data_IF_466212907648
#
_entry.id   IF_466212907648
#
_cell.length_a   1.000
_cell.length_b   1.000
_cell.length_c   1.000
_cell.angle_alpha   90.00
_cell.angle_beta   90.00
_cell.angle_gamma   90.00
#
_symmetry.space_group_name_H-M   'P 1'
#
loop_
_entity.id
_entity.type
_entity.pdbx_description
1 polymer ?
#
# COMPACT_ATOMS: atom_id res chain seq x y z
N UNK A 1 2.51 -23.59 6.43
CA UNK A 1 2.00 -24.06 7.43
C UNK A 1 0.92 -23.14 7.85
N UNK A 2 0.03 -23.38 8.19
CA UNK A 2 -1.23 -22.39 8.44
C UNK A 2 -0.97 -21.21 9.37
N UNK A 3 -0.62 -19.61 9.40
CA UNK A 3 -0.51 -18.34 10.28
C UNK A 3 -1.65 -18.75 11.11
N UNK A 4 -1.30 -18.31 12.14
CA UNK A 4 -2.33 -17.98 13.21
C UNK A 4 -1.94 -16.29 13.97
N UNK A 5 -3.74 -15.86 13.52
CA UNK A 5 -3.83 -14.61 13.70
C UNK A 5 -4.78 -14.17 15.29
N UNK A 6 -5.09 -13.73 15.49
CA UNK A 6 -5.99 -12.90 16.87
C UNK A 6 -6.60 -11.91 16.28
N UNK A 7 -8.10 -12.15 16.80
CA UNK A 7 -9.11 -11.25 16.60
C UNK A 7 -8.95 -10.07 17.39
N UNK A 8 -8.54 -10.30 18.69
CA UNK A 8 -8.10 -9.24 19.36
C UNK A 8 -6.83 -8.86 19.89
N UNK A 9 -6.45 -7.88 20.56
CA UNK A 9 -4.99 -7.70 20.83
C UNK A 9 -4.60 -8.65 21.77
N UNK A 10 -2.83 -9.26 21.78
CA UNK A 10 -2.72 -10.96 22.39
C UNK A 10 -1.08 -10.55 21.97
N UNK A 11 -0.53 -9.83 22.04
CA UNK A 11 1.11 -9.86 21.77
C UNK A 11 0.97 -7.98 22.89
N UNK A 12 2.23 -7.67 23.16
CA UNK A 12 2.98 -6.49 23.53
C UNK A 12 3.69 -6.28 21.80
N UNK A 13 4.07 -5.50 22.19
CA UNK A 13 4.89 -4.89 21.11
C UNK A 13 5.98 -4.14 20.88
N UNK A 14 7.09 -3.92 19.80
CA UNK A 14 8.34 -3.16 20.41
C UNK A 14 8.18 -2.68 18.81
N UNK A 15 9.01 -1.27 19.04
CA UNK A 15 8.99 -0.34 17.90
C UNK A 15 10.65 0.13 17.31
N UNK A 16 10.87 -0.16 16.08
CA UNK A 16 12.10 0.29 15.62
C UNK A 16 11.84 1.25 14.67
N UNK A 17 12.05 2.62 15.15
CA UNK A 17 11.98 3.72 14.29
C UNK A 17 12.90 4.02 13.41
N UNK A 18 12.60 4.65 12.32
CA UNK A 18 13.62 5.58 11.08
C UNK A 18 14.58 4.16 10.54
N UNK A 19 14.07 3.12 10.41
CA UNK A 19 15.04 2.00 9.69
C UNK A 19 14.90 2.92 8.33
N UNK A 20 16.37 2.86 7.39
CA UNK A 20 16.49 3.39 6.30
C UNK A 20 16.11 2.30 4.94
N UNK A 21 15.28 2.18 4.33
CA UNK A 21 15.12 1.21 3.42
C UNK A 21 15.33 1.61 1.95
N UNK A 22 15.62 2.92 1.88
CA UNK A 22 16.06 3.14 0.15
C UNK A 22 16.54 5.01 0.42
N UNK A 23 17.58 4.67 -0.71
CA UNK A 23 18.02 6.33 -1.04
C UNK A 23 17.31 6.81 -2.41
N UNK A 24 16.91 7.98 -2.02
CA UNK A 24 16.13 8.40 -2.90
C UNK A 24 16.84 9.56 -3.87
N UNK A 25 15.68 10.16 -4.84
CA UNK A 25 16.05 11.27 -5.46
C UNK A 25 15.05 12.97 -5.30
N UNK A 26 15.73 13.55 -4.70
CA UNK A 26 14.91 15.04 -4.82
C UNK A 26 15.61 16.66 -5.33
N UNK A 27 14.65 17.58 -4.64
CA UNK A 27 14.95 18.64 -5.19
C UNK A 27 15.97 19.05 -7.11
N UNK A 28 15.32 18.13 -8.02
CA UNK A 28 16.14 17.69 -9.16
C UNK A 28 15.66 18.72 -10.13
N UNK A 29 17.00 19.89 -10.63
CA UNK A 29 16.67 21.09 -11.12
C UNK A 29 15.96 20.28 -12.54
N UNK A 30 16.29 19.57 -13.26
CA UNK A 30 15.72 19.13 -14.34
C UNK A 30 15.15 17.33 -14.04
N UNK A 31 13.62 17.34 -13.78
CA UNK A 31 12.69 16.09 -13.15
C UNK A 31 12.63 14.78 -14.24
N UNK A 32 13.50 14.80 -14.61
CA UNK A 32 14.28 13.14 -16.57
C UNK A 32 15.37 13.69 -16.22
N UNK A 33 16.17 14.32 -15.29
CA UNK A 33 18.10 14.02 -15.64
C UNK A 33 18.28 13.78 -14.15
N UNK A 34 18.55 12.27 -13.49
CA UNK A 34 18.83 12.28 -11.94
C UNK A 34 19.99 12.90 -11.56
N UNK A 35 21.10 12.94 -12.47
CA UNK A 35 22.21 14.03 -12.32
C UNK A 35 21.82 15.38 -11.84
N UNK A 36 21.02 16.06 -11.98
CA UNK A 36 20.70 17.31 -11.09
C UNK A 36 20.12 16.87 -9.92
N UNK A 37 19.91 16.24 -9.33
CA UNK A 37 18.88 15.58 -7.99
C UNK A 37 19.92 15.60 -6.99
N UNK A 38 19.90 16.00 -5.88
CA UNK A 38 19.99 15.62 -4.79
C UNK A 38 19.33 14.22 -3.87
N UNK A 39 20.33 13.21 -3.34
CA UNK A 39 20.06 12.15 -2.67
C UNK A 39 19.35 12.50 -0.96
N UNK A 40 18.30 11.55 -0.75
CA UNK A 40 17.48 11.78 0.37
C UNK A 40 17.41 10.27 0.76
N UNK A 41 17.62 9.70 2.06
CA UNK A 41 17.53 8.63 3.10
C UNK A 41 15.91 8.70 3.40
N UNK A 42 15.30 7.44 2.83
CA UNK A 42 14.07 7.02 3.02
C UNK A 42 13.98 6.35 4.24
N UNK A 43 12.91 6.01 4.83
CA UNK A 43 12.63 5.17 6.13
C UNK A 43 11.68 4.91 6.63
N UNK A 44 11.69 3.52 7.13
CA UNK A 44 10.62 3.02 7.81
C UNK A 44 10.70 2.79 9.11
N UNK A 45 9.46 2.75 9.63
CA UNK A 45 9.31 2.57 10.93
C UNK A 45 8.70 1.13 11.74
N UNK A 46 8.92 -0.08 12.23
CA UNK A 46 8.82 -1.55 12.54
C UNK A 46 7.94 -1.40 13.48
N UNK A 47 7.04 -1.97 13.54
CA UNK A 47 6.09 -2.61 15.07
C UNK A 47 6.44 -3.97 15.23
N UNK A 48 6.97 -4.81 15.73
CA UNK A 48 7.32 -6.24 16.24
C UNK A 48 6.58 -6.70 17.62
N UNK A 49 5.89 -7.70 16.96
CA UNK A 49 4.92 -8.31 17.77
C UNK A 49 6.01 -9.17 19.46
N UNK A 50 5.88 -8.91 20.53
CA UNK A 50 6.74 -9.27 21.32
C UNK A 50 5.74 -11.19 21.87
N UNK A 51 6.87 -11.94 21.06
CA UNK A 51 6.01 -13.38 21.49
C UNK A 51 6.96 -14.20 20.35
N UNK A 52 7.30 -15.62 20.59
CA UNK A 52 7.83 -16.63 19.69
C UNK A 52 6.95 -17.52 18.59
N UNK A 53 5.55 -17.26 18.93
CA UNK A 53 4.89 -18.05 18.33
C UNK A 53 4.87 -17.84 16.78
N UNK A 54 5.74 -17.09 15.77
CA UNK A 54 6.01 -16.93 14.30
C UNK A 54 6.22 -18.00 13.46
N UNK A 55 6.49 -18.08 12.10
CA UNK A 55 6.16 -16.75 11.78
C UNK A 55 5.25 -16.09 11.58
N UNK A 56 5.58 -14.59 11.73
CA UNK A 56 4.06 -13.46 12.05
C UNK A 56 3.70 -13.41 10.48
N UNK A 57 2.67 -13.16 10.33
CA UNK A 57 2.09 -12.15 8.72
C UNK A 57 2.51 -10.67 8.82
N UNK A 58 2.77 -10.19 7.82
CA UNK A 58 3.41 -8.47 7.63
C UNK A 58 2.44 -7.58 7.00
N UNK A 59 2.15 -6.49 7.28
CA UNK A 59 1.55 -4.91 7.29
C UNK A 59 2.59 -4.30 6.82
N UNK A 60 2.32 -3.69 5.60
CA UNK A 60 3.13 -2.16 5.30
C UNK A 60 1.62 -1.14 5.11
N UNK A 61 2.11 -0.30 6.02
CA UNK A 61 1.07 1.28 5.71
C UNK A 61 1.63 1.96 5.30
N UNK A 62 0.80 2.51 4.07
CA UNK A 62 1.08 3.85 3.71
C UNK A 62 0.18 5.07 4.01
N UNK A 63 1.05 6.04 4.50
CA UNK A 63 -0.02 7.31 4.73
C UNK A 63 -0.96 8.05 3.42
N UNK A 64 -1.68 8.70 4.24
CA UNK A 64 -2.21 9.47 2.89
C UNK A 64 -1.93 11.19 3.19
N UNK A 65 -2.79 12.10 2.44
CA UNK A 65 -1.95 13.48 2.54
C UNK A 65 -1.96 13.90 1.17
N UNK A 66 -2.64 13.28 0.28
CA UNK A 66 -2.58 13.98 -1.54
C UNK A 66 -1.04 13.94 -1.68
N UNK A 67 -0.33 12.90 -1.55
CA UNK A 67 1.30 13.07 -2.03
C UNK A 67 1.98 14.64 -1.35
N UNK A 68 1.03 15.16 -0.56
CA UNK A 68 1.97 17.20 -0.76
C UNK A 68 2.20 17.05 1.14
N UNK A 69 1.49 15.96 1.68
CA UNK A 69 1.93 16.01 3.24
C UNK A 69 1.45 14.70 4.04
N UNK A 70 1.86 14.46 5.41
CA UNK A 70 2.02 13.19 6.02
C UNK A 70 3.14 12.69 6.06
N UNK A 71 3.33 11.52 6.82
CA UNK A 71 4.57 10.55 7.43
C UNK A 71 3.66 9.52 7.72
N UNK A 72 4.59 8.47 7.99
CA UNK A 72 4.52 6.81 8.50
C UNK A 72 4.06 7.13 9.75
N UNK A 73 3.75 7.81 10.54
CA UNK A 73 3.59 8.05 11.83
C UNK A 73 2.00 8.69 11.49
N UNK A 74 1.25 8.99 10.91
CA UNK A 74 -0.46 9.03 10.90
C UNK A 74 -0.82 7.98 9.13
N UNK A 75 -1.20 7.04 10.14
CA UNK A 75 -1.64 5.87 9.57
C UNK A 75 -2.36 5.31 10.29
N UNK A 76 -3.88 4.99 9.49
CA UNK A 76 -4.94 4.10 10.04
C UNK A 76 -5.37 3.09 9.47
N UNK A 77 -5.68 2.04 10.47
CA UNK A 77 -5.55 2.29 11.86
C UNK A 77 -3.75 1.76 12.48
N UNK A 78 -3.98 2.99 13.83
CA UNK A 78 -3.02 2.89 13.65
C UNK A 78 -1.96 1.76 13.59
N UNK A 79 -0.66 1.56 13.74
CA UNK A 79 0.38 0.01 13.95
C UNK A 79 -0.02 -0.83 14.69
N UNK A 80 0.13 -0.22 16.59
CA UNK A 80 -0.09 -1.41 17.27
C UNK A 80 -1.50 -2.11 16.78
N UNK A 81 -2.50 -1.37 16.25
CA UNK A 81 -3.74 -2.22 15.84
C UNK A 81 -2.81 -3.55 15.59
N UNK A 82 -2.38 -3.70 14.65
CA UNK A 82 -1.91 -5.09 13.55
C UNK A 82 -0.83 -5.64 14.70
N UNK A 83 0.69 -5.04 15.03
CA UNK A 83 1.08 -5.60 15.88
C UNK A 83 0.33 -6.68 17.52
N UNK A 84 -0.30 -5.84 17.62
CA UNK A 84 -0.98 -6.34 18.87
C UNK A 84 -1.89 -8.08 19.11
N UNK A 85 -1.97 -7.80 17.46
CA UNK A 85 -2.42 -8.86 16.49
C UNK A 85 -1.31 -10.17 16.02
N UNK A 86 -0.14 -9.76 16.14
CA UNK A 86 1.05 -10.62 15.61
C UNK A 86 1.45 -10.89 13.66
N UNK A 87 1.28 -9.25 13.87
CA UNK A 87 1.64 -9.15 12.41
C UNK A 87 2.86 -8.25 12.82
N UNK A 88 3.57 -8.41 11.80
CA UNK A 88 4.95 -7.32 11.54
C UNK A 88 4.71 -6.14 10.78
N UNK A 89 4.92 -5.07 11.46
CA UNK A 89 3.89 -3.95 10.98
C UNK A 89 5.08 -3.14 10.57
N UNK A 90 5.16 -2.55 9.29
CA UNK A 90 6.14 -1.43 8.53
C UNK A 90 5.28 -0.43 7.68
N UNK A 91 5.51 1.14 8.76
CA UNK A 91 4.86 1.82 8.16
C UNK A 91 5.76 2.75 7.55
N UNK A 92 6.00 3.49 6.06
CA UNK A 92 6.64 3.77 5.39
C UNK A 92 6.79 4.95 4.60
N UNK A 93 7.84 6.09 5.38
CA UNK A 93 7.71 7.23 4.13
C UNK A 93 7.61 7.25 2.80
N UNK A 94 7.27 7.86 1.90
CA UNK A 94 7.63 8.08 0.72
C UNK A 94 7.58 9.59 0.40
N UNK A 95 7.88 9.72 -0.96
CA UNK A 95 8.53 11.46 -1.34
C UNK A 95 7.17 11.97 -1.63
N UNK A 96 7.08 13.05 -1.43
CA UNK A 96 5.88 14.27 -1.99
C UNK A 96 6.29 15.11 -2.49
N UNK A 97 4.80 15.59 -3.14
CA UNK A 97 5.16 16.69 -3.99
C UNK A 97 6.26 17.78 -4.37
N UNK A 98 6.81 17.92 -2.90
CA UNK A 98 7.47 19.11 -2.41
C UNK A 98 9.26 18.50 -2.45
N UNK A 99 9.23 17.26 -2.52
CA UNK A 99 10.29 16.90 -2.61
C UNK A 99 10.96 17.23 -3.71
N UNK A 100 10.28 16.92 -5.05
CA UNK A 100 10.45 17.59 -6.17
C UNK A 100 11.70 16.39 -6.85
N UNK A 101 10.89 15.06 -7.29
CA UNK A 101 11.67 14.11 -7.28
C UNK A 101 11.62 13.39 -8.64
N UNK A 102 12.34 12.73 -9.19
CA UNK A 102 12.62 12.25 -10.32
C UNK A 102 11.38 11.14 -11.28
N UNK A 103 10.73 11.39 -12.22
CA UNK A 103 9.91 10.83 -13.32
C UNK A 103 10.01 10.51 -14.38
N UNK A 104 9.65 10.06 -15.47
CA UNK A 104 9.12 10.06 -17.05
C UNK A 104 8.75 11.50 -17.41
N UNK A 105 9.41 11.77 -18.62
CA UNK A 105 8.59 12.77 -19.58
C UNK A 105 7.61 12.70 -20.54
N UNK A 106 7.92 11.07 -21.05
CA UNK A 106 7.58 10.70 -22.46
C UNK A 106 5.89 9.94 -22.27
N UNK A 107 5.63 10.31 -21.06
CA UNK A 107 4.26 9.48 -20.25
C UNK A 107 3.59 10.92 -20.03
N UNK A 108 2.65 10.91 -20.83
CA UNK A 108 1.28 11.99 -20.70
C UNK A 108 0.12 11.43 -19.81
N UNK A 109 0.27 11.60 -19.00
CA UNK A 109 -0.19 11.06 -17.77
C UNK A 109 -0.99 12.12 -17.47
N UNK A 110 -1.93 12.83 -18.17
CA UNK A 110 -3.16 13.54 -17.58
C UNK A 110 -3.69 13.03 -16.45
N UNK A 111 -3.50 13.62 -15.17
CA UNK A 111 -4.45 13.33 -14.00
C UNK A 111 -5.83 13.27 -14.30
N UNK A 112 -6.69 13.18 -15.21
CA UNK A 112 -7.71 13.23 -16.12
C UNK A 112 -7.80 11.73 -16.50
N UNK A 113 -6.98 10.66 -16.04
CA UNK A 113 -7.48 9.20 -16.48
C UNK A 113 -7.47 8.47 -15.07
N UNK A 114 -7.47 9.67 -13.62
CA UNK A 114 -7.96 9.05 -12.89
C UNK A 114 -9.57 8.38 -12.91
N UNK A 115 -10.23 7.16 -12.84
CA UNK A 115 -10.91 5.94 -12.95
C UNK A 115 -11.93 6.39 -11.72
N UNK A 116 -13.15 6.46 -11.42
CA UNK A 116 -14.09 6.82 -12.52
C UNK A 116 -13.54 8.79 -12.42
N UNK A 117 -13.20 9.46 -13.21
CA UNK A 117 -13.01 10.83 -13.57
C UNK A 117 -12.95 11.73 -12.25
N UNK A 118 -12.09 11.50 -11.28
CA UNK A 118 -12.26 11.94 -9.91
C UNK A 118 -12.54 13.35 -9.52
N UNK A 119 -13.01 13.53 -8.42
CA UNK A 119 -13.22 15.20 -8.17
C UNK A 119 -11.49 15.76 -7.87
N UNK A 120 -10.68 14.43 -7.36
CA UNK A 120 -9.02 14.68 -7.25
C UNK A 120 -8.62 13.92 -8.26
N UNK A 121 -7.14 14.83 -8.56
CA UNK A 121 -6.65 14.78 -9.56
C UNK A 121 -5.13 15.12 -9.50
N UNK A 122 -4.43 14.03 -8.85
CA UNK A 122 -3.35 14.06 -8.61
C UNK A 122 -1.95 14.05 -9.59
N UNK A 123 -1.35 15.49 -9.34
CA UNK A 123 0.04 15.17 -10.27
C UNK A 123 0.87 14.38 -10.35
N UNK A 124 1.02 13.13 -11.44
CA UNK A 124 2.01 12.26 -11.62
C UNK A 124 3.20 12.89 -10.84
N UNK A 125 4.14 13.66 -11.45
CA UNK A 125 4.99 14.42 -10.66
C UNK A 125 4.76 13.97 -9.23
N UNK A 126 3.92 13.54 -8.47
CA UNK A 126 3.93 13.57 -6.98
C UNK A 126 3.98 11.81 -6.65
N UNK A 127 2.90 11.53 -7.67
CA UNK A 127 2.55 10.24 -7.96
C UNK A 127 3.22 8.97 -7.91
N UNK A 128 4.09 9.21 -9.25
CA UNK A 128 5.00 8.53 -9.80
C UNK A 128 6.22 8.21 -8.59
N UNK A 129 7.03 9.06 -7.67
CA UNK A 129 7.87 9.45 -6.93
C UNK A 129 7.47 8.59 -5.65
N UNK A 130 6.27 8.86 -5.63
CA UNK A 130 5.31 7.94 -4.23
C UNK A 130 5.57 6.39 -4.08
N UNK A 131 4.86 5.97 -5.67
CA UNK A 131 4.79 4.55 -5.96
C UNK A 131 6.31 3.88 -6.13
N UNK A 132 7.09 4.61 -6.73
CA UNK A 132 8.51 3.98 -6.95
C UNK A 132 8.75 3.78 -5.39
N UNK A 133 8.91 4.71 -4.38
CA UNK A 133 9.36 4.51 -2.45
C UNK A 133 8.43 3.61 -2.52
N UNK A 134 7.48 3.56 -2.67
CA UNK A 134 6.66 2.11 -1.51
C UNK A 134 6.97 1.49 -2.55
N UNK A 135 7.40 1.03 -3.47
CA UNK A 135 7.51 -0.59 -4.08
C UNK A 135 9.46 -0.91 -3.67
N UNK A 136 9.75 -0.36 -3.13
CA UNK A 136 11.59 0.10 -3.06
C UNK A 136 11.03 -0.99 -1.27
N UNK A 137 10.05 0.17 -0.59
CA UNK A 137 9.77 -0.66 0.67
C UNK A 137 9.38 -2.11 0.22
N UNK A 138 8.62 -2.47 -0.48
CA UNK A 138 7.69 -3.66 -0.26
C UNK A 138 8.79 -5.08 -0.44
N UNK A 139 10.67 -4.67 -1.52
CA UNK A 139 11.27 -5.09 -1.75
C UNK A 139 12.38 -5.51 -0.81
N UNK A 140 12.47 -4.53 -0.24
CA UNK A 140 13.00 -4.42 1.01
C UNK A 140 12.24 -5.14 2.36
N UNK A 141 10.96 -4.96 2.65
CA UNK A 141 10.29 -5.86 3.43
C UNK A 141 10.35 -7.35 2.80
N UNK A 142 10.34 -7.87 1.48
CA UNK A 142 10.30 -9.15 1.18
C UNK A 142 11.65 -9.70 1.39
N UNK A 143 12.28 -8.82 1.46
CA UNK A 143 14.12 -9.38 1.78
C UNK A 143 14.57 -9.41 3.36
N UNK A 144 13.98 -8.43 4.38
CA UNK A 144 14.39 -8.45 5.17
C UNK A 144 13.27 -8.43 6.41
N UNK A 145 11.83 -8.86 6.33
CA UNK A 145 10.96 -9.72 6.90
C UNK A 145 11.42 -10.46 7.70
N UNK A 146 12.02 -11.42 6.98
CA UNK A 146 12.54 -12.86 7.88
C UNK A 146 13.21 -12.57 9.10
N UNK A 147 14.28 -11.14 9.35
CA UNK A 147 15.00 -11.12 10.25
C UNK A 147 14.60 -10.23 11.33
N UNK A 148 12.71 -10.34 11.18
CA UNK A 148 11.85 -9.84 12.02
C UNK A 148 11.05 -10.36 12.50
N UNK A 149 11.08 -12.23 11.73
CA UNK A 149 10.60 -12.94 12.72
C UNK A 149 8.86 -13.03 11.57
N UNK A 150 8.71 -12.32 10.52
CA UNK A 150 7.90 -12.51 9.43
C UNK A 150 8.02 -13.31 8.35
N UNK A 151 6.62 -13.91 7.80
CA UNK A 151 6.74 -14.76 6.58
C UNK A 151 6.33 -13.53 6.04
N UNK A 152 7.43 -11.89 5.21
CA UNK A 152 6.52 -11.46 4.39
C UNK A 152 6.61 -11.72 3.08
N UNK A 153 7.65 -12.54 2.16
CA UNK A 153 7.53 -12.80 0.99
C UNK A 153 5.83 -13.32 0.71
N UNK A 154 5.56 -13.75 1.56
CA UNK A 154 3.80 -15.27 1.53
C UNK A 154 3.04 -14.62 1.96
N UNK A 155 3.02 -13.26 2.90
CA UNK A 155 2.02 -12.73 3.68
C UNK A 155 1.83 -11.50 3.61
N UNK A 156 2.58 -10.34 3.20
CA UNK A 156 2.60 -9.30 2.79
C UNK A 156 1.31 -8.43 2.43
N UNK A 157 0.23 -7.99 3.14
CA UNK A 157 -0.88 -7.14 3.23
C UNK A 157 -0.09 -5.74 2.95
N UNK A 158 -0.81 -4.94 1.75
CA UNK A 158 -0.92 -3.15 1.96
C UNK A 158 -2.02 -2.77 2.73
N UNK A 159 -2.07 -1.72 3.42
CA UNK A 159 -2.58 -0.81 3.35
C UNK A 159 -2.63 0.52 3.14
N UNK A 160 -3.76 1.38 3.04
CA UNK A 160 -2.91 2.84 3.08
C UNK A 160 -4.83 3.64 2.91
N UNK A 161 -4.50 4.81 3.58
CA UNK A 161 -6.26 5.62 3.16
C UNK A 161 -5.58 7.06 1.98
N UNK A 162 -6.60 7.39 1.41
CA UNK A 162 -6.28 8.17 0.22
C UNK A 162 -5.06 7.89 -0.34
N UNK A 163 -3.91 9.02 -0.89
CA UNK A 163 -3.17 9.00 -1.63
C UNK A 163 -2.58 7.72 -1.16
N UNK A 164 -2.28 7.14 -0.22
CA UNK A 164 -2.39 6.05 0.32
C UNK A 164 -2.31 4.71 0.17
N UNK A 165 -3.68 4.60 0.21
CA UNK A 165 -4.43 3.72 -0.58
C UNK A 165 -4.26 3.40 -2.41
N UNK A 166 -4.31 4.64 -3.04
CA UNK A 166 -4.03 4.86 -4.53
C UNK A 166 -2.91 4.12 -4.51
N UNK A 167 -1.63 4.72 -3.63
CA UNK A 167 -0.09 3.99 -3.92
C UNK A 167 -0.49 2.41 -3.48
N UNK A 168 -1.63 1.86 -2.65
CA UNK A 168 -1.39 0.44 -2.32
C UNK A 168 -1.96 -0.36 -3.38
N UNK A 169 -3.12 0.33 -3.98
CA UNK A 169 -3.90 0.09 -5.41
C UNK A 169 -2.90 -0.20 -6.57
N UNK A 170 -1.88 0.65 -6.72
CA UNK A 170 -0.88 0.38 -7.64
C UNK A 170 0.02 -0.99 -7.50
N UNK A 171 0.10 -0.95 -6.44
CA UNK A 171 1.42 -1.91 -5.72
C UNK A 171 0.95 -3.07 -6.00
N UNK A 172 -0.45 -3.49 -5.56
CA UNK A 172 -1.45 -4.76 -6.32
C UNK A 172 -1.44 -4.92 -7.37
N UNK A 173 -1.86 -3.99 -8.46
CA UNK A 173 -2.17 -4.59 -9.70
C UNK A 173 -1.17 -4.94 -10.00
N UNK A 174 -0.19 -4.63 -9.56
CA UNK A 174 1.30 -5.32 -10.39
C UNK A 174 2.92 -6.15 -8.88
N UNK A 175 1.95 -6.74 -8.15
CA UNK A 175 2.66 -7.35 -7.56
C UNK A 175 2.39 -8.97 -7.10
N UNK A 176 1.48 -9.11 -7.76
CA UNK A 176 1.14 -10.64 -7.54
C UNK A 176 1.47 -11.85 -7.63
N UNK A 177 2.75 -11.74 -8.57
CA UNK A 177 3.33 -13.12 -9.43
C UNK A 177 4.57 -12.41 -10.51
N UNK A 178 5.31 -11.64 -10.43
CA UNK A 178 6.17 -11.18 -11.26
C UNK A 178 6.77 -9.96 -10.38
N UNK A 179 8.24 -9.79 -11.10
CA UNK A 179 8.74 -8.73 -11.80
C UNK A 179 7.45 -7.68 -12.22
N UNK A 180 7.26 -6.24 -11.60
CA UNK A 180 6.30 -5.50 -12.23
C UNK A 180 6.66 -5.57 -13.95
N UNK A 181 5.90 -5.44 -14.42
CA UNK A 181 5.95 -5.15 -16.20
C UNK A 181 4.73 -4.17 -16.53
N UNK A 182 5.08 -2.96 -17.10
CA UNK A 182 4.61 -1.70 -17.08
C UNK A 182 4.34 -0.46 -15.65
N UNK A 183 4.85 1.10 -16.44
CA UNK A 183 4.97 2.12 -16.17
C UNK A 183 5.53 2.67 -14.79
N UNK A 184 6.08 1.47 -14.06
CA UNK A 184 7.19 1.49 -12.62
C UNK A 184 8.48 0.74 -13.19
N UNK A 185 8.70 0.59 -14.62
CA UNK A 185 8.89 -0.58 -15.28
C UNK A 185 10.46 -0.95 -16.00
N UNK A 186 10.96 0.30 -16.07
CA UNK A 186 12.35 0.27 -16.66
C UNK A 186 13.06 -0.10 -15.65
N UNK A 187 13.33 -0.52 -14.30
CA UNK A 187 14.23 -1.65 -13.65
C UNK A 187 14.74 -2.49 -14.28
N UNK A 188 14.44 -2.90 -14.80
CA UNK A 188 15.02 -4.20 -16.15
C UNK A 188 15.98 -3.56 -16.76
N UNK A 189 16.08 -2.21 -17.00
CA UNK A 189 17.50 -1.60 -17.41
C UNK A 189 18.51 -1.06 -16.20
N UNK A 190 17.76 -0.28 -14.92
CA UNK A 190 18.22 0.08 -13.98
C UNK A 190 17.34 1.21 -13.81
N UNK A 191 16.79 1.15 -12.42
CA UNK A 191 16.11 2.01 -11.88
C UNK A 191 16.79 3.57 -11.74
N UNK A 192 16.29 4.42 -12.45
CA UNK A 192 17.27 5.77 -12.62
C UNK A 192 16.37 6.47 -11.68
N UNK A 193 15.41 6.42 -11.11
CA UNK A 193 14.52 6.92 -10.08
C UNK A 193 14.76 7.11 -8.53
N UNK A 194 15.61 6.14 -8.28
CA UNK A 194 16.22 5.50 -6.92
C UNK A 194 17.59 5.19 -6.73
N UNK A 195 18.38 5.54 -6.12
CA UNK A 195 19.58 5.08 -5.72
C UNK A 195 19.89 3.84 -5.55
N UNK A 196 19.00 3.16 -4.71
CA UNK A 196 19.06 1.97 -3.94
C UNK A 196 17.52 1.32 -3.72
N UNK A 197 17.63 0.13 -4.69
CA UNK A 197 16.07 -0.44 -3.96
C UNK A 197 15.74 -1.80 -4.12
N UNK A 198 16.82 -2.49 -3.75
CA UNK A 198 16.75 -4.14 -3.73
C UNK A 198 16.32 -4.91 -4.92
N UNK A 199 16.65 -4.08 -6.52
CA UNK A 199 16.04 -4.54 -7.93
C UNK A 199 16.33 -6.70 -7.73
N UNK A 200 17.04 -6.86 -7.17
CA UNK A 200 17.71 -8.31 -7.06
C UNK A 200 16.23 -9.12 -6.20
N UNK A 201 14.64 -8.25 -5.60
CA UNK A 201 13.97 -9.33 -4.90
C UNK A 201 12.89 -8.76 -5.87
N UNK A 202 11.79 -9.76 -5.86
CA UNK A 202 10.33 -8.79 -6.45
C UNK A 202 9.79 -8.73 -5.51
N UNK A 203 8.72 -7.38 -5.73
CA UNK A 203 8.23 -6.33 -4.62
C UNK A 203 6.99 -6.97 -4.61
N UNK A 204 6.80 -8.33 -3.71
CA UNK A 204 5.31 -9.29 -4.04
C UNK A 204 4.64 -9.00 -2.98
N UNK A 205 3.36 -8.91 -2.90
CA UNK A 205 2.22 -8.52 -1.71
C UNK A 205 0.94 -9.67 -2.34
N UNK A 206 0.63 -9.78 -1.16
CA UNK A 206 -0.46 -11.12 -1.07
C UNK A 206 -2.35 -10.43 -1.45
N UNK A 207 -2.13 -9.24 -0.85
CA UNK A 207 -3.37 -8.81 -0.77
C UNK A 207 -3.25 -7.14 -0.51
N UNK A 208 -4.37 -6.34 -0.66
CA UNK A 208 -4.44 -4.62 -0.25
C UNK A 208 -6.19 -4.74 0.47
N UNK A 209 -5.58 -3.73 1.30
CA UNK A 209 -6.69 -2.97 1.68
C UNK A 209 -6.90 -1.44 1.46
N UNK A 210 -7.83 -0.90 0.80
CA UNK A 210 -7.65 0.32 0.01
C UNK A 210 -9.32 0.87 1.43
N UNK A 211 -8.58 1.96 1.50
CA UNK A 211 -9.42 3.03 2.63
C UNK A 211 -9.47 3.90 1.64
N UNK A 212 -10.60 3.95 0.85
CA UNK A 212 -11.05 5.29 0.10
C UNK A 212 -9.71 5.84 -1.79
N UNK A 213 -9.09 5.20 -1.62
CA UNK A 213 -8.18 5.41 -2.78
C UNK A 213 -8.38 5.58 -4.59
N UNK A 214 -8.33 6.57 -5.09
CA UNK A 214 -8.59 6.98 -6.14
C UNK A 214 -7.66 5.43 -6.97
N UNK A 215 -8.19 4.71 -8.39
CA UNK A 215 -7.59 4.32 -9.06
C UNK A 215 -6.91 5.28 -10.59
N UNK A 216 -5.40 4.11 -10.91
CA UNK A 216 -5.51 4.39 -12.29
C UNK A 216 -5.73 3.48 -13.39
N UNK A 217 -6.59 3.73 -14.17
CA UNK A 217 -7.17 2.99 -15.41
C UNK A 217 -6.33 2.24 -16.15
N UNK A 218 -5.41 2.60 -17.00
CA UNK A 218 -4.35 2.57 -17.72
C UNK A 218 -3.09 2.57 -17.48
N UNK A 219 -1.94 1.55 -17.70
CA UNK A 219 -0.32 2.13 -17.46
C UNK A 219 0.16 3.74 -18.01
N UNK A 220 1.21 3.97 -17.46
CA UNK A 220 1.41 4.97 -18.05
C UNK A 220 2.27 5.64 -19.88
N UNK A 221 2.27 4.02 -20.15
CA UNK A 221 2.29 3.30 -21.76
C UNK A 221 0.83 3.03 -22.55
N UNK A 222 0.09 3.28 -21.84
CA UNK A 222 -1.24 2.90 -22.30
C UNK A 222 -1.98 1.54 -22.67
N UNK A 223 -1.35 0.82 -21.75
CA UNK A 223 -1.26 -0.55 -21.53
C UNK A 223 -2.27 -1.11 -20.24
N UNK A 224 -2.60 -2.32 -20.74
CA UNK A 224 -3.54 -2.73 -19.42
C UNK A 224 -2.97 -3.38 -17.99
N UNK A 225 -3.23 -2.90 -16.73
CA UNK A 225 -2.51 -3.15 -15.54
C UNK A 225 -3.36 -4.15 -15.23
N UNK A 226 -4.67 -4.76 -15.17
CA UNK A 226 -5.41 -6.23 -14.45
C UNK A 226 -4.75 -7.24 -15.45
N UNK A 227 -4.29 -7.85 -14.66
CA UNK A 227 -4.18 -9.49 -14.57
C UNK A 227 -4.92 -10.85 -13.89
N UNK A 228 -4.26 -11.92 -13.76
CA UNK A 228 -4.79 -12.80 -13.17
C UNK A 228 -3.47 -12.58 -12.14
N UNK A 229 -2.50 -12.06 -12.03
CA UNK A 229 -1.60 -11.78 -10.85
C UNK A 229 -1.51 -10.37 -10.27
N UNK A 230 -2.44 -9.68 -10.42
CA UNK A 230 -3.11 -9.12 -9.34
C UNK A 230 -3.31 -9.32 -8.22
N UNK A 231 -3.44 -8.44 -6.64
CA UNK A 231 -3.54 -9.38 -5.43
C UNK A 231 -5.07 -8.85 -5.14
N UNK A 232 -5.25 -10.23 -4.23
CA UNK A 232 -6.86 -9.52 -3.74
C UNK A 232 -7.15 -8.30 -2.88
N UNK A 233 -8.29 -7.47 -3.07
CA UNK A 233 -8.30 -5.93 -2.97
C UNK A 233 -9.81 -6.23 -1.71
N UNK A 234 -10.11 -5.99 -0.33
CA UNK A 234 -11.03 -5.01 0.02
C UNK A 234 -10.95 -3.61 0.29
N UNK A 235 -11.80 -3.04 -0.73
CA UNK A 235 -11.91 -1.29 -0.73
C UNK A 235 -13.24 -0.97 0.05
N UNK A 236 -12.94 -0.04 0.79
CA UNK A 236 -13.76 0.91 1.52
C UNK A 236 -14.13 2.24 1.33
N UNK A 237 -15.44 2.35 1.08
CA UNK A 237 -15.51 3.79 0.58
C UNK A 237 -16.62 4.62 0.86
N UNK A 238 -16.94 5.77 1.50
CA UNK A 238 -17.94 6.56 1.79
C UNK A 238 -18.97 6.79 0.51
N UNK A 239 -20.49 6.63 0.60
CA UNK A 239 -21.18 7.34 -0.52
C UNK A 239 -20.98 8.93 -0.76
N UNK A 240 -20.98 9.48 0.59
CA UNK A 240 -21.04 10.69 0.35
C UNK A 240 -19.36 11.62 0.47
N UNK A 241 -18.54 10.50 0.13
CA UNK A 241 -16.87 11.59 -0.76
C UNK A 241 -17.05 12.20 -1.71
N UNK A 242 -16.50 13.31 -1.28
CA UNK A 242 -16.30 14.33 -2.38
C UNK A 242 -15.01 14.98 -2.68
N UNK A 243 -14.17 14.28 -2.43
CA UNK A 243 -12.56 14.04 -2.36
C UNK A 243 -12.16 13.12 -3.68
N UNK A 244 -12.10 12.15 -3.07
CA UNK A 244 -12.25 10.67 -4.36
C UNK A 244 -13.85 9.89 -4.59
N UNK A 245 -13.76 9.80 -6.24
CA UNK A 245 -15.20 9.67 -6.20
C UNK A 245 -15.51 7.91 -5.73
N UNK A 246 -16.76 8.17 -5.28
CA UNK A 246 -17.07 6.46 -4.84
C UNK A 246 -17.15 5.02 -4.90
N UNK A 247 -17.42 5.87 -6.85
CA UNK A 247 -17.41 4.89 -7.16
C UNK A 247 -15.97 4.41 -7.80
N UNK A 248 -15.40 4.80 -6.91
CA UNK A 248 -13.52 3.94 -7.55
C UNK A 248 -13.23 2.54 -6.74
N UNK A 249 -13.83 2.38 -5.82
CA UNK A 249 -14.27 0.70 -5.53
C UNK A 249 -14.92 0.07 -5.68
N UNK A 250 -16.11 0.82 -6.71
CA UNK A 250 -16.54 -0.54 -7.73
C UNK A 250 -15.90 -0.57 -8.77
N UNK A 251 -14.97 0.28 -9.58
CA UNK A 251 -14.49 0.09 -10.56
C UNK A 251 -13.60 -0.64 -10.60
N UNK A 252 -12.90 -0.53 -9.70
CA UNK A 252 -11.42 -1.50 -8.82
C UNK A 252 -11.80 -2.60 -8.44
N UNK A 253 -13.20 -3.24 -7.73
CA UNK A 253 -13.45 -4.68 -7.55
C UNK A 253 -14.30 -5.44 -8.97
N UNK A 254 -15.26 -4.72 -9.77
CA UNK A 254 -15.31 -4.81 -11.21
C UNK A 254 -14.23 -5.15 -11.98
N UNK A 255 -12.87 -4.81 -11.70
CA UNK A 255 -12.06 -4.91 -12.78
C UNK A 255 -10.84 -6.29 -12.51
N UNK A 256 -10.44 -6.24 -10.93
CA UNK A 256 -10.02 -7.62 -10.17
C UNK A 256 -10.87 -8.73 -10.53
N UNK A 257 -12.79 -8.52 -10.58
CA UNK A 257 -12.97 -9.54 -10.57
C UNK A 257 -13.39 -9.94 -11.84
N UNK A 258 -13.33 -9.11 -13.31
CA UNK A 258 -13.07 -9.96 -14.46
C UNK A 258 -11.92 -10.63 -14.53
N UNK A 259 -11.30 -10.38 -14.39
CA UNK A 259 -9.40 -10.89 -14.14
C UNK A 259 -9.09 -12.01 -13.55
N UNK A 260 -10.37 -12.53 -12.79
CA UNK A 260 -10.52 -13.67 -11.64
C UNK A 260 -9.77 -13.45 -10.13
N UNK A 261 -9.34 -12.28 -9.74
CA UNK A 261 -8.77 -11.98 -8.33
C UNK A 261 -10.21 -11.53 -7.63
N UNK A 262 -10.11 -11.91 -5.95
CA UNK A 262 -11.11 -11.68 -5.34
C UNK A 262 -11.12 -10.30 -4.78
N UNK A 263 -12.30 -9.62 -4.98
CA UNK A 263 -12.00 -8.36 -4.46
C UNK A 263 -13.67 -8.19 -4.13
N UNK A 264 -13.56 -7.34 -2.56
CA UNK A 264 -14.91 -6.68 -1.34
C UNK A 264 -14.81 -5.29 -2.00
N UNK A 265 -16.21 -4.90 -2.60
CA UNK A 265 -16.46 -3.14 -2.19
C UNK A 265 -17.26 -3.18 -0.76
N UNK A 266 -16.67 -2.11 0.06
CA UNK A 266 -17.66 -1.74 1.09
C UNK A 266 -18.34 -0.45 0.93
N UNK A 267 -19.38 -0.26 0.50
CA UNK A 267 -20.48 0.92 0.72
C UNK A 267 -19.99 1.58 2.11
N UNK A 268 -19.67 2.33 2.85
CA UNK A 268 -20.01 3.22 3.56
C UNK A 268 -21.02 3.85 3.73
N UNK A 269 -22.04 4.16 4.17
CA UNK A 269 -23.31 4.48 3.47
C UNK A 269 -23.43 6.19 4.56
N UNK A 270 -23.74 7.12 3.55
CA UNK A 270 -23.81 8.32 4.49
C UNK A 270 -22.18 9.29 5.09
N UNK A 271 -21.18 8.24 4.66
CA UNK A 271 -19.94 8.70 5.10
C UNK A 271 -19.00 9.51 4.08
N UNK A 272 -18.11 10.43 4.49
CA UNK A 272 -17.20 11.12 3.76
C UNK A 272 -16.04 10.56 3.66
N UNK A 273 -15.11 11.20 2.58
CA UNK A 273 -13.79 11.32 3.18
C UNK A 273 -13.12 11.57 4.43
N UNK A 274 -12.31 9.81 4.56
CA UNK A 274 -11.62 9.83 5.70
C UNK A 274 -11.72 9.26 7.29
N UNK A 275 -13.06 8.62 6.86
CA UNK A 275 -14.24 8.24 7.78
C UNK A 275 -14.15 6.80 8.73
N UNK A 276 -12.71 6.91 9.28
CA UNK A 276 -12.01 5.84 10.19
C UNK A 276 -13.00 5.36 10.96
N UNK A 277 -13.86 6.13 11.91
CA UNK A 277 -14.82 5.86 12.58
C UNK A 277 -15.95 5.03 12.38
N UNK A 278 -16.02 4.57 11.62
CA UNK A 278 -16.99 4.24 10.35
C UNK A 278 -17.06 2.87 10.62
N UNK A 279 -18.65 2.62 10.77
CA UNK A 279 -19.06 0.80 11.12
C UNK A 279 -19.95 0.69 10.12
N UNK A 280 -20.12 -0.91 10.15
CA UNK A 280 -20.91 -1.68 9.36
C UNK A 280 -21.92 -1.75 9.94
N UNK A 281 -22.70 -2.35 9.00
CA UNK A 281 -24.25 -2.50 9.93
C UNK A 281 -24.60 -3.59 11.22
N UNK A 282 -23.43 -4.46 10.89
CA UNK A 282 -22.98 -5.04 11.82
C UNK A 282 -22.72 -4.52 13.64
N UNK A 283 -22.24 -3.28 13.16
CA UNK A 283 -21.47 -3.21 14.10
C UNK A 283 -19.89 -2.61 14.33
N UNK A 284 -19.48 -3.62 13.49
CA UNK A 284 -18.15 -4.00 13.78
C UNK A 284 -17.44 -2.58 13.03
N UNK A 285 -16.22 -2.25 13.42
CA UNK A 285 -15.13 -1.58 12.67
C UNK A 285 -14.67 -1.66 11.25
N UNK A 286 -14.66 -0.87 10.41
CA UNK A 286 -14.07 -1.48 9.41
C UNK A 286 -12.63 -2.03 9.24
N UNK A 287 -12.16 -2.10 10.62
CA UNK A 287 -10.32 -2.09 10.43
C UNK A 287 -10.71 -4.00 11.11
N UNK A 288 -11.92 -4.47 11.67
CA UNK A 288 -12.14 -5.63 12.40
C UNK A 288 -12.52 -6.44 10.85
N UNK A 289 -13.24 -5.92 10.12
CA UNK A 289 -13.56 -6.46 9.10
C UNK A 289 -12.36 -6.25 8.12
N UNK A 290 -12.01 -5.49 7.70
CA UNK A 290 -10.64 -5.86 6.98
C UNK A 290 -9.69 -6.84 7.58
N UNK A 291 -9.56 -7.06 8.57
CA UNK A 291 -8.71 -8.05 9.27
C UNK A 291 -9.45 -9.32 9.11
N UNK A 292 -10.53 -9.83 9.21
CA UNK A 292 -11.17 -10.80 9.05
C UNK A 292 -11.66 -11.40 7.80
N UNK A 293 -11.41 -10.49 6.63
CA UNK A 293 -11.78 -10.98 5.23
C UNK A 293 -10.33 -10.83 4.75
N UNK A 294 -9.12 -10.30 5.37
CA UNK A 294 -7.83 -10.80 5.46
C UNK A 294 -6.96 -11.75 5.29
N UNK A 295 -8.15 -12.48 6.60
CA UNK A 295 -7.11 -13.58 7.04
C UNK A 295 -8.22 -15.37 6.52
N UNK A 296 -9.74 -15.00 6.03
CA UNK A 296 -10.36 -15.44 4.94
C UNK A 296 -9.28 -15.76 3.44
N UNK A 297 -9.00 -14.43 2.74
CA UNK A 297 -8.62 -14.84 1.38
C UNK A 297 -6.96 -15.40 1.77
N UNK A 298 -6.51 -15.57 3.00
CA UNK A 298 -5.18 -16.21 3.18
C UNK A 298 -4.97 -17.29 3.78
N UNK A 299 -6.22 -17.59 4.34
CA UNK A 299 -6.47 -18.93 4.78
C UNK A 299 -5.52 -19.08 6.28
N UNK A 300 -5.65 -18.21 6.69
CA UNK A 300 -4.99 -17.82 8.07
C UNK A 300 -5.95 -18.61 9.06
N UNK A 301 -5.50 -19.00 10.28
CA UNK A 301 -6.41 -19.33 11.37
C UNK A 301 -6.76 -18.19 12.15
N UNK A 302 -7.74 -17.56 12.09
CA UNK A 302 -8.04 -16.39 13.15
C UNK A 302 -8.57 -17.41 15.21
N UNK A 303 -7.76 -16.97 15.78
CA UNK A 303 -8.33 -16.95 16.85
C UNK A 303 -8.73 -16.17 18.03
N UNK A 304 -9.97 -16.36 18.32
CA UNK A 304 -11.29 -15.85 19.09
C UNK A 304 -10.80 -15.85 20.68
N UNK A 305 -9.47 -15.35 20.81
CA UNK A 305 -9.24 -15.48 22.48
C UNK A 305 -8.74 -13.75 23.26
N UNK A 306 -9.90 -13.54 23.50
CA UNK A 306 -9.82 -11.98 24.65
C UNK A 306 -8.83 -12.28 26.08
N UNK A 307 -7.80 -12.02 26.07
CA UNK A 307 -6.75 -11.87 27.01
C UNK A 307 -7.62 -11.22 28.33
N UNK A 308 -8.18 -11.83 29.19
CA UNK A 308 -8.54 -11.74 30.41
C UNK A 308 -8.08 -10.44 31.13
#
# INVERSE_FOLDING_TARGET
MSINVYSHPHYNYTTTFSVPYASTLINCSNPTDPSTCISKTINLDIYLPTGDDGPYPCIMSIHGGGYTSGDKSKVDPPNPYWAERGFVTFAIDYRLLSDAGVYPDNIDWEAEECEPNGSWLPKYSAVYPAVRDAKAAVRWINKHGIDYGGDCEKSLTIQGGSAGATTAIELGLTGGNGIYRGDFTDEVDGDWTLNTTNLDINAKATGVIDFWGALFAEDAAGGNRWSETSVPTIAFHGTNDTTVAPESGEVLCSKLTDVGVKCENIKLEGYAHGCWDAKLPSGESIFDYAFTWMADVSGWNVIDKELK
#
